data_IF_378021430084
#
_entry.id   IF_378021430084
#
_cell.length_a   1.000
_cell.length_b   1.000
_cell.length_c   1.000
_cell.angle_alpha   90.00
_cell.angle_beta   90.00
_cell.angle_gamma   90.00
#
_symmetry.space_group_name_H-M   'P 1'
#
loop_
_entity.id
_entity.type
_entity.pdbx_description
1 polymer ?
#
# COMPACT_ATOMS: atom_id res chain seq x y z
N UNK A 1 -24.81 33.84 -9.29
CA UNK A 1 -25.30 32.60 -10.15
C UNK A 1 -24.50 31.77 -10.70
N UNK A 2 -23.62 31.09 -9.86
CA UNK A 2 -22.50 30.10 -10.57
C UNK A 2 -23.12 28.98 -10.75
N UNK A 3 -22.99 28.44 -12.15
CA UNK A 3 -23.66 27.07 -12.86
C UNK A 3 -22.94 26.27 -12.62
N UNK A 4 -23.16 25.19 -11.86
CA UNK A 4 -22.27 23.95 -11.71
C UNK A 4 -22.13 23.47 -13.13
N UNK A 5 -20.68 23.48 -13.23
CA UNK A 5 -20.47 22.05 -15.00
C UNK A 5 -20.90 21.18 -14.77
N UNK A 6 -21.49 20.46 -15.15
CA UNK A 6 -21.51 18.81 -15.51
C UNK A 6 -20.51 18.74 -16.26
N UNK A 7 -19.79 17.19 -14.89
CA UNK A 7 -18.75 16.42 -15.40
C UNK A 7 -19.21 15.90 -16.62
N UNK A 8 -18.18 15.52 -17.58
CA UNK A 8 -18.20 15.00 -19.08
C UNK A 8 -18.66 13.25 -18.85
N UNK A 9 -19.80 12.88 -19.26
CA UNK A 9 -20.04 11.54 -18.83
C UNK A 9 -19.29 10.28 -19.62
N UNK A 10 -18.46 10.25 -19.40
CA UNK A 10 -17.87 8.90 -20.29
C UNK A 10 -18.77 7.96 -20.45
N UNK A 11 -19.25 7.77 -21.47
CA UNK A 11 -20.32 6.77 -22.03
C UNK A 11 -19.44 5.08 -21.31
N UNK A 12 -19.76 4.09 -21.14
CA UNK A 12 -19.47 2.63 -21.04
C UNK A 12 -19.01 2.45 -22.58
N UNK A 13 -18.20 2.18 -23.03
CA UNK A 13 -18.51 1.30 -24.30
C UNK A 13 -18.27 -0.32 -24.24
N UNK A 14 -18.73 -0.84 -23.32
CA UNK A 14 -19.25 -2.21 -23.40
C UNK A 14 -20.03 -2.49 -21.84
N UNK A 15 -21.41 -3.22 -22.48
CA UNK A 15 -22.49 -2.98 -21.50
C UNK A 15 -22.09 -3.97 -19.98
N UNK A 16 -20.80 -4.50 -20.37
CA UNK A 16 -20.38 -5.67 -19.20
C UNK A 16 -19.13 -5.93 -18.82
N UNK A 17 -18.44 -5.75 -17.70
CA UNK A 17 -17.02 -5.97 -17.44
C UNK A 17 -16.58 -7.22 -17.82
N UNK A 18 -17.67 -8.29 -18.27
CA UNK A 18 -17.08 -9.49 -18.46
C UNK A 18 -16.62 -9.55 -20.40
N UNK A 19 -17.58 -8.45 -21.02
CA UNK A 19 -17.50 -8.27 -22.22
C UNK A 19 -16.09 -7.62 -22.77
N UNK A 20 -15.51 -6.32 -21.79
CA UNK A 20 -14.49 -5.90 -21.42
C UNK A 20 -13.28 -6.86 -21.65
N UNK A 21 -13.94 -7.91 -20.65
CA UNK A 21 -12.21 -8.64 -20.13
C UNK A 21 -12.40 -9.46 -21.59
N UNK A 22 -13.16 -10.27 -22.13
CA UNK A 22 -13.14 -11.01 -23.13
C UNK A 22 -12.16 -10.40 -24.57
N UNK A 23 -12.22 -8.67 -24.48
CA UNK A 23 -12.26 -8.19 -25.70
C UNK A 23 -10.37 -8.22 -25.76
N UNK A 24 -10.29 -7.51 -24.16
CA UNK A 24 -8.31 -7.41 -23.51
C UNK A 24 -7.92 -8.74 -23.84
N UNK A 25 -8.82 -10.21 -23.67
CA UNK A 25 -7.73 -11.36 -23.58
C UNK A 25 -7.51 -11.59 -25.18
N UNK A 26 -8.69 -10.97 -25.83
CA UNK A 26 -8.28 -11.42 -26.99
C UNK A 26 -7.44 -10.84 -27.89
N UNK A 27 -7.04 -9.38 -27.15
CA UNK A 27 -5.93 -8.53 -28.15
C UNK A 27 -4.36 -8.39 -27.20
N UNK A 28 -4.96 -9.52 -26.19
CA UNK A 28 -3.88 -10.26 -25.37
C UNK A 28 -2.85 -10.92 -26.37
N UNK A 29 -4.09 -11.64 -26.87
CA UNK A 29 -3.31 -13.22 -26.97
C UNK A 29 -2.61 -12.62 -28.73
N UNK A 30 -3.16 -11.48 -29.63
CA UNK A 30 -2.44 -10.95 -30.57
C UNK A 30 -1.13 -10.06 -30.43
N UNK A 31 -1.31 -9.83 -29.22
CA UNK A 31 0.00 -8.83 -29.12
C UNK A 31 1.37 -9.89 -28.69
N UNK A 32 2.78 -9.14 -28.81
CA UNK A 32 4.11 -9.56 -28.60
C UNK A 32 4.49 -10.06 -27.20
N UNK A 33 4.79 -11.80 -27.07
CA UNK A 33 4.89 -11.85 -25.38
C UNK A 33 5.82 -11.28 -24.61
N UNK A 34 6.96 -10.68 -25.45
CA UNK A 34 7.94 -9.68 -24.86
C UNK A 34 7.27 -8.80 -24.04
N UNK A 35 7.32 -8.36 -22.97
CA UNK A 35 6.96 -7.17 -22.11
C UNK A 35 7.42 -5.82 -22.99
N UNK A 36 8.61 -5.41 -23.17
CA UNK A 36 9.07 -4.34 -23.90
C UNK A 36 8.71 -4.17 -25.34
N UNK A 37 8.38 -5.43 -26.27
CA UNK A 37 7.87 -5.01 -27.67
C UNK A 37 6.52 -5.24 -27.28
N UNK A 38 5.69 -5.07 -26.95
CA UNK A 38 4.34 -5.18 -26.27
C UNK A 38 4.04 -3.55 -25.89
N UNK A 39 5.06 -2.95 -25.12
CA UNK A 39 4.65 -1.85 -24.44
C UNK A 39 4.81 -0.92 -25.80
N UNK A 40 5.48 -1.17 -26.73
CA UNK A 40 6.14 -0.45 -27.82
C UNK A 40 5.25 -0.46 -28.93
N UNK A 41 4.06 -1.48 -29.36
CA UNK A 41 3.40 -1.51 -30.35
C UNK A 41 1.99 -1.23 -29.44
N UNK A 42 1.95 -1.12 -28.04
CA UNK A 42 0.60 -0.42 -27.59
C UNK A 42 1.21 1.39 -27.71
N UNK A 43 1.94 1.73 -27.57
CA UNK A 43 2.78 3.20 -27.80
C UNK A 43 1.73 3.51 -29.11
N UNK A 44 2.52 2.94 -30.47
CA UNK A 44 2.21 2.90 -31.23
C UNK A 44 0.64 3.04 -31.86
N UNK A 45 0.30 2.38 -31.30
CA UNK A 45 -1.02 2.04 -31.25
C UNK A 45 -1.84 3.49 -30.92
N UNK A 46 -1.84 3.94 -29.99
CA UNK A 46 -1.48 4.90 -28.77
C UNK A 46 -1.40 6.20 -30.16
N UNK A 47 -0.39 6.25 -30.35
CA UNK A 47 0.09 7.72 -30.80
C UNK A 47 -0.67 7.57 -32.67
N UNK A 48 -1.11 6.44 -32.71
CA UNK A 48 -1.81 6.71 -34.39
C UNK A 48 -3.57 6.84 -34.53
N UNK A 49 -4.13 5.59 -33.41
CA UNK A 49 -5.36 5.82 -33.12
C UNK A 49 -6.06 6.61 -31.72
N UNK A 50 -5.06 6.91 -31.32
CA UNK A 50 -5.54 7.52 -29.77
C UNK A 50 -5.28 9.06 -29.20
N UNK A 51 -6.51 9.60 -28.91
CA UNK A 51 -6.13 10.69 -28.06
C UNK A 51 -6.06 10.37 -26.51
N UNK A 52 -4.86 10.30 -26.05
CA UNK A 52 -4.46 9.66 -24.38
C UNK A 52 -3.68 10.97 -23.95
N UNK A 53 -4.53 11.52 -23.36
CA UNK A 53 -4.26 12.63 -22.39
C UNK A 53 -3.08 11.36 -21.19
N UNK A 54 -1.94 11.70 -21.26
CA UNK A 54 -1.54 10.53 -20.49
C UNK A 54 -1.32 10.77 -19.38
N UNK A 55 -1.70 10.29 -18.62
CA UNK A 55 -1.97 9.84 -17.17
C UNK A 55 -0.91 9.79 -17.03
N UNK A 56 -0.09 10.47 -16.54
CA UNK A 56 1.44 10.20 -15.81
C UNK A 56 0.71 10.05 -14.75
N UNK A 57 0.36 8.30 -14.22
CA UNK A 57 0.72 7.52 -13.12
C UNK A 57 1.90 8.22 -12.60
N UNK A 58 1.90 9.12 -11.95
CA UNK A 58 2.80 9.54 -11.19
C UNK A 58 3.90 8.18 -10.42
N UNK A 59 4.72 7.83 -10.70
CA UNK A 59 5.34 6.27 -9.95
C UNK A 59 4.96 7.14 -8.39
N UNK A 60 4.18 5.95 -7.63
CA UNK A 60 4.07 6.59 -6.16
C UNK A 60 5.48 6.50 -5.59
N UNK A 61 6.14 7.99 -5.19
CA UNK A 61 6.97 8.24 -5.17
C UNK A 61 6.78 7.74 -3.58
N UNK A 62 8.00 6.65 -3.57
CA UNK A 62 7.90 6.03 -1.98
C UNK A 62 7.44 7.02 -1.11
N UNK A 63 6.14 6.87 -0.28
CA UNK A 63 6.04 8.06 0.73
C UNK A 63 6.82 7.86 1.67
N UNK A 64 7.96 8.90 1.52
CA UNK A 64 8.57 8.96 2.55
C UNK A 64 8.38 9.47 3.67
N UNK A 65 8.36 8.09 4.87
CA UNK A 65 7.42 8.12 5.78
C UNK A 65 7.39 9.89 6.52
N UNK A 66 6.48 9.96 7.37
CA UNK A 66 5.94 11.65 7.77
C UNK A 66 7.49 11.62 8.85
N UNK A 67 8.19 12.58 9.13
CA UNK A 67 9.40 13.14 10.46
C UNK A 67 8.75 12.85 11.58
N UNK A 68 7.27 13.03 12.28
CA UNK A 68 7.02 12.15 13.09
C UNK A 68 6.65 11.01 13.46
N UNK A 69 6.22 10.12 12.37
CA UNK A 69 6.49 8.59 12.48
C UNK A 69 7.33 7.76 12.29
N UNK A 70 8.94 8.60 11.87
CA UNK A 70 10.03 8.39 11.70
C UNK A 70 10.86 8.39 13.45
N UNK A 71 10.48 9.52 13.69
CA UNK A 71 10.65 9.92 15.56
C UNK A 71 9.68 9.14 16.16
N UNK A 72 8.81 8.82 16.02
CA UNK A 72 8.35 7.97 17.02
C UNK A 72 8.40 6.33 16.78
N UNK A 73 9.21 5.82 16.14
CA UNK A 73 9.58 4.90 15.73
C UNK A 73 10.88 4.39 16.18
N UNK A 74 12.05 5.17 16.17
CA UNK A 74 12.83 5.94 16.62
C UNK A 74 12.66 5.82 18.19
N UNK A 75 11.95 6.36 18.81
CA UNK A 75 11.73 6.72 20.33
C UNK A 75 11.24 5.41 21.06
N UNK A 76 10.33 4.48 20.21
CA UNK A 76 9.91 3.39 20.75
C UNK A 76 11.26 2.22 21.01
N UNK A 77 12.02 2.35 19.93
CA UNK A 77 13.12 1.22 19.96
C UNK A 77 14.19 2.07 21.00
N UNK A 78 14.37 2.98 21.07
CA UNK A 78 15.65 3.36 21.68
C UNK A 78 15.37 3.52 23.19
N UNK A 79 14.20 3.60 23.92
CA UNK A 79 13.00 3.18 25.08
C UNK A 79 13.98 1.98 25.79
N UNK A 80 14.72 2.10 26.88
CA UNK A 80 15.09 0.66 27.35
C UNK A 80 14.00 0.68 28.48
N UNK A 81 13.08 0.99 28.89
CA UNK A 81 11.93 0.89 29.84
C UNK A 81 10.88 -0.06 28.27
N UNK A 82 11.27 -0.63 27.17
CA UNK A 82 10.74 -1.88 26.80
C UNK A 82 11.18 -2.52 26.33
N UNK A 83 10.87 -3.56 26.65
CA UNK A 83 11.60 -5.17 26.50
C UNK A 83 11.93 -5.75 24.96
N UNK A 84 13.21 -5.64 24.83
CA UNK A 84 13.05 -5.78 23.23
C UNK A 84 13.26 -6.71 22.62
N UNK A 85 13.04 -7.92 23.45
CA UNK A 85 12.55 -9.46 23.09
C UNK A 85 10.62 -9.55 22.99
N UNK A 86 9.91 -8.73 23.79
CA UNK A 86 8.58 -8.70 23.51
C UNK A 86 8.20 -7.28 24.07
N UNK A 87 8.23 -6.29 22.83
CA UNK A 87 7.77 -5.08 22.92
C UNK A 87 6.15 -5.31 23.09
N UNK A 88 5.82 -4.28 23.93
CA UNK A 88 4.27 -4.13 24.43
C UNK A 88 3.83 -5.28 25.34
N UNK A 89 4.75 -5.82 25.78
CA UNK A 89 4.15 -6.83 26.68
C UNK A 89 5.09 -6.63 28.67
N UNK A 90 4.36 -5.97 29.68
CA UNK A 90 5.19 -6.10 30.60
C UNK A 90 5.99 -7.09 30.89
N UNK A 91 7.36 -6.72 31.58
CA UNK A 91 8.19 -8.00 31.96
C UNK A 91 7.65 -7.97 32.95
N UNK A 92 6.96 -9.50 33.89
CA UNK A 92 6.42 -9.85 35.42
C UNK A 92 7.41 -10.69 35.84
N UNK A 93 7.99 -9.95 36.92
CA UNK A 93 9.10 -11.53 37.95
C UNK A 93 7.72 -11.59 38.85
N UNK A 94 7.57 -13.54 39.11
CA UNK A 94 7.08 -13.84 39.86
C UNK A 94 7.61 -14.21 40.70
N UNK A 95 7.57 -13.85 42.02
CA UNK A 95 8.62 -14.31 43.44
C UNK A 95 7.61 -14.99 43.83
N UNK A 96 7.98 -16.51 44.28
CA UNK A 96 7.36 -17.22 45.02
C UNK A 96 8.38 -16.88 46.61
N UNK A 97 7.01 -17.11 47.33
CA UNK A 97 7.46 -16.55 49.20
C UNK A 97 7.59 -18.00 49.73
N UNK A 98 8.72 -18.31 50.72
CA UNK A 98 8.88 -19.22 51.37
C UNK A 98 7.19 -20.48 51.89
N UNK A 99 6.55 -19.08 52.20
CA UNK A 99 4.62 -20.34 52.03
C UNK A 99 4.06 -20.33 51.49
N UNK A 100 4.66 -20.71 50.02
CA UNK A 100 3.97 -21.07 48.81
C UNK A 100 2.81 -20.13 47.85
N UNK A 101 3.22 -18.95 48.49
CA UNK A 101 1.78 -17.93 47.94
C UNK A 101 3.08 -17.17 46.74
N UNK A 102 2.25 -16.71 45.66
CA UNK A 102 3.21 -16.13 44.48
C UNK A 102 2.80 -14.69 44.30
N UNK A 103 3.67 -13.82 44.38
CA UNK A 103 3.65 -12.48 44.52
C UNK A 103 4.16 -11.79 42.95
N UNK A 104 3.16 -10.74 42.33
CA UNK A 104 3.65 -10.57 41.07
C UNK A 104 4.34 -9.31 41.52
N UNK A 105 5.56 -8.58 41.18
CA UNK A 105 6.44 -7.67 41.45
C UNK A 105 6.29 -6.94 39.46
N UNK A 106 5.42 -6.02 39.25
CA UNK A 106 4.92 -5.58 37.52
C UNK A 106 6.57 -4.40 38.25
N UNK A 107 7.47 -3.83 37.52
CA UNK A 107 8.34 -3.07 38.07
C UNK A 107 9.60 -3.67 37.97
N UNK A 108 10.43 -3.99 37.27
CA UNK A 108 12.03 -4.52 37.16
C UNK A 108 11.74 -4.30 35.70
N UNK A 109 12.58 -2.41 35.78
CA UNK A 109 13.45 -2.26 34.62
C UNK A 109 14.81 -2.60 34.53
N UNK A 110 15.16 -3.84 33.50
CA UNK A 110 16.79 -3.83 33.33
C UNK A 110 16.87 -3.27 32.45
#
# INVERSE_FOLDING_TARGET
MSTPSCPAQVSKVYARNSSLNRAVNNVKKALPKSPRKKKMVIRKLLDEYGEVESTNVKKRHLLSLEAETIEAVKSFYTCDDISRIAPGKRDVVTMRNADGSKKCKSDICI
#
